data_IF_468969302469
#
_entry.id   IF_468969302469
#
_cell.length_a   1.000
_cell.length_b   1.000
_cell.length_c   1.000
_cell.angle_alpha   90.00
_cell.angle_beta   90.00
_cell.angle_gamma   90.00
#
_symmetry.space_group_name_H-M   'P 1'
#
loop_
_entity.id
_entity.type
_entity.pdbx_description
1 polymer ?
#
# COMPACT_ATOMS: atom_id res chain seq x y z
N UNK A 1 5.92 16.93 4.07
CA UNK A 1 5.07 16.80 2.92
C UNK A 1 3.71 17.13 2.76
N UNK A 2 3.14 18.71 2.42
CA UNK A 2 2.13 18.86 2.53
C UNK A 2 0.39 17.90 2.03
N UNK A 3 -0.33 18.09 2.38
CA UNK A 3 -1.72 17.33 1.58
C UNK A 3 -1.31 17.81 -0.14
N UNK A 4 -1.07 19.05 -0.71
CA UNK A 4 -1.26 18.93 -2.13
C UNK A 4 -0.07 18.21 -2.53
N UNK A 5 1.18 18.17 -1.79
CA UNK A 5 2.53 17.59 -2.38
C UNK A 5 2.39 15.84 -2.27
N UNK A 6 1.50 15.28 -1.31
CA UNK A 6 1.07 14.18 -1.74
C UNK A 6 0.18 13.37 -2.51
N UNK A 7 -0.59 14.56 -2.56
CA UNK A 7 -1.86 14.44 -3.17
C UNK A 7 -1.25 14.67 -4.97
N UNK A 8 -0.37 15.57 -5.43
CA UNK A 8 0.27 15.62 -6.77
C UNK A 8 1.20 13.99 -6.92
N UNK A 9 1.97 14.02 -6.07
CA UNK A 9 2.80 12.29 -6.34
C UNK A 9 1.76 10.82 -6.43
N UNK A 10 1.03 11.03 -5.76
CA UNK A 10 -0.37 10.11 -6.30
C UNK A 10 -1.24 10.25 -7.56
N UNK A 11 -1.29 11.62 -7.90
CA UNK A 11 -2.16 11.21 -8.99
C UNK A 11 -0.96 11.25 -10.63
N UNK A 12 0.50 11.46 -10.26
CA UNK A 12 1.41 10.63 -11.52
C UNK A 12 1.00 9.62 -11.92
N UNK A 13 0.80 9.54 -13.34
CA UNK A 13 0.31 8.38 -14.15
C UNK A 13 0.84 6.74 -13.98
N UNK A 14 2.57 7.02 -13.09
CA UNK A 14 2.88 5.94 -12.78
C UNK A 14 2.48 5.23 -11.27
N UNK A 15 2.50 6.09 -10.84
CA UNK A 15 1.81 5.76 -9.22
C UNK A 15 0.29 5.63 -9.34
N UNK A 16 -0.64 5.52 -10.26
CA UNK A 16 -2.27 5.22 -10.24
C UNK A 16 -2.09 4.03 -11.10
N UNK A 17 -0.88 3.54 -11.84
CA UNK A 17 -0.23 2.09 -12.54
C UNK A 17 0.08 1.15 -11.00
N UNK A 18 0.85 2.02 -10.01
CA UNK A 18 1.17 1.16 -9.26
C UNK A 18 0.18 1.00 -8.63
N UNK A 19 -0.86 1.79 -8.01
CA UNK A 19 -1.62 2.15 -6.98
C UNK A 19 -3.19 1.14 -7.34
N UNK A 20 -2.87 0.54 -8.74
CA UNK A 20 -4.22 -0.48 -9.27
C UNK A 20 -3.22 -1.66 -9.28
N UNK A 21 -2.25 -2.36 -8.61
CA UNK A 21 -1.41 -3.54 -8.56
C UNK A 21 -2.53 -3.97 -7.01
N UNK A 22 -2.44 -5.24 -7.29
CA UNK A 22 -2.97 -6.03 -6.22
C UNK A 22 -2.29 -6.07 -4.61
N UNK A 23 -1.25 -5.88 -4.77
CA UNK A 23 -0.67 -6.43 -3.28
C UNK A 23 0.84 -5.33 -3.01
N UNK A 24 0.44 -4.97 -2.19
CA UNK A 24 1.51 -4.01 -1.38
C UNK A 24 2.61 -4.28 0.16
N UNK A 25 3.78 -4.39 0.27
CA UNK A 25 4.30 -4.71 1.63
C UNK A 25 4.17 -3.47 2.71
N UNK A 26 3.16 -3.87 3.50
CA UNK A 26 2.99 -3.27 4.71
C UNK A 26 4.21 -3.41 5.50
N UNK A 27 4.67 -2.61 6.00
CA UNK A 27 5.32 -2.60 7.03
C UNK A 27 5.20 -1.73 8.41
N UNK A 28 4.88 -2.14 9.53
CA UNK A 28 4.36 -1.96 10.94
C UNK A 28 5.25 -2.25 11.73
N UNK A 29 4.97 -1.70 13.39
CA UNK A 29 5.60 -1.90 14.62
C UNK A 29 4.63 -3.22 15.29
N UNK A 30 5.17 -4.48 15.50
CA UNK A 30 4.25 -5.37 16.57
C UNK A 30 4.65 -5.25 18.13
N UNK A 31 3.53 -5.60 18.95
CA UNK A 31 3.40 -5.10 20.00
C UNK A 31 4.50 -5.68 20.68
N UNK A 32 5.46 -6.29 20.63
CA UNK A 32 7.11 -6.21 21.21
C UNK A 32 8.35 -5.25 20.95
N UNK A 33 7.64 -4.39 19.69
CA UNK A 33 8.67 -3.15 19.62
C UNK A 33 9.24 -3.46 17.99
N UNK A 34 9.21 -4.41 17.61
CA UNK A 34 10.08 -4.86 16.47
C UNK A 34 9.20 -4.79 15.03
N UNK A 35 9.69 -4.64 14.10
CA UNK A 35 9.48 -4.17 12.70
C UNK A 35 8.53 -5.40 12.01
N UNK A 36 7.68 -5.98 11.89
CA UNK A 36 7.16 -6.60 10.79
C UNK A 36 6.71 -6.26 9.13
N UNK A 37 7.43 -6.89 8.20
CA UNK A 37 7.11 -6.33 7.14
C UNK A 37 6.08 -7.62 6.02
N UNK A 38 4.85 -7.13 5.54
CA UNK A 38 4.14 -8.67 4.84
C UNK A 38 3.39 -8.39 3.49
N UNK A 39 3.09 -8.98 2.63
CA UNK A 39 2.71 -8.55 1.73
C UNK A 39 1.31 -9.00 2.05
N UNK A 40 0.39 -8.01 1.51
CA UNK A 40 -0.75 -8.14 1.90
C UNK A 40 -1.74 -7.13 0.47
N UNK A 41 -3.07 -7.76 0.17
CA UNK A 41 -3.92 -7.30 -0.66
C UNK A 41 -4.40 -5.60 -0.24
N UNK A 42 -4.41 -4.78 -1.41
CA UNK A 42 -5.06 -3.72 -1.12
C UNK A 42 -6.00 -3.33 -2.07
N UNK A 43 -6.22 -1.59 -1.95
CA UNK A 43 -7.31 -1.48 -2.86
C UNK A 43 -6.98 0.30 -2.49
N UNK A 44 -6.99 0.78 -3.82
CA UNK A 44 -6.93 2.61 -3.80
C UNK A 44 -8.05 3.29 -4.15
N UNK A 45 -8.73 3.92 -2.66
CA UNK A 45 -10.16 4.71 -3.09
C UNK A 45 -9.90 5.91 -3.70
N UNK A 46 -9.20 6.50 -3.84
CA UNK A 46 -8.68 7.86 -4.49
C UNK A 46 -8.04 8.70 -3.32
N UNK A 47 -8.55 8.17 -2.18
CA UNK A 47 -7.49 8.90 -1.37
C UNK A 47 -6.97 8.57 -0.03
N UNK A 48 -7.46 6.86 0.02
CA UNK A 48 -7.01 6.06 0.88
C UNK A 48 -6.35 4.28 0.78
N UNK A 49 -5.43 3.91 0.77
CA UNK A 49 -5.31 3.12 1.10
C UNK A 49 -5.72 1.71 1.82
N UNK A 50 -6.63 0.97 1.31
CA UNK A 50 -7.89 0.02 2.43
C UNK A 50 -7.04 -1.22 1.72
N UNK A 51 -6.93 -1.55 3.39
CA UNK A 51 -6.54 -3.18 3.51
C UNK A 51 -7.59 -3.91 3.91
N UNK A 52 -8.19 -5.28 3.78
CA UNK A 52 -9.21 -6.02 4.42
C UNK A 52 -8.30 -7.03 5.71
N UNK A 53 -8.96 -7.62 6.57
CA UNK A 53 -8.18 -8.50 7.13
C UNK A 53 -8.61 -9.25 8.12
N UNK A 54 -8.91 -10.82 8.34
CA UNK A 54 -9.51 -10.98 9.81
C UNK A 54 -9.14 -10.40 10.76
N UNK A 55 -10.52 -10.34 12.17
CA UNK A 55 -10.55 -9.66 13.21
C UNK A 55 -9.35 -10.19 14.32
N UNK A 56 -8.88 -11.59 13.81
CA UNK A 56 -7.66 -11.84 14.86
C UNK A 56 -6.03 -12.10 14.38
N UNK A 57 -6.06 -11.15 13.41
CA UNK A 57 -4.90 -11.25 12.59
C UNK A 57 -3.78 -9.95 13.56
N UNK A 58 -2.58 -10.73 13.68
CA UNK A 58 -1.86 -10.48 14.80
C UNK A 58 -1.09 -8.86 14.13
N UNK A 59 -1.15 -8.44 13.52
CA UNK A 59 -0.75 -6.99 12.86
C UNK A 59 -1.88 -5.99 13.62
N UNK A 60 -3.56 -6.55 14.17
CA UNK A 60 -4.44 -5.62 14.46
C UNK A 60 -3.66 -4.87 15.93
N UNK A 61 -3.12 -5.97 17.14
CA UNK A 61 -2.76 -5.25 18.05
C UNK A 61 -1.13 -4.53 18.05
N UNK A 62 -0.77 -4.53 16.86
CA UNK A 62 0.92 -3.69 17.22
C UNK A 62 0.02 -2.43 16.62
N UNK A 63 -0.92 -2.42 15.30
CA UNK A 63 -1.65 -1.33 14.83
C UNK A 63 -2.16 -0.21 15.62
N UNK A 64 -3.29 -1.09 16.77
CA UNK A 64 -3.57 -0.56 17.73
C UNK A 64 -2.44 0.90 18.85
N UNK A 65 -1.69 -0.07 18.90
CA UNK A 65 -0.69 0.40 19.68
C UNK A 65 0.26 1.49 19.29
N UNK A 66 0.60 1.43 17.77
CA UNK A 66 1.05 2.18 17.18
C UNK A 66 0.65 2.12 15.11
N UNK A 67 -0.18 3.05 15.12
CA UNK A 67 -0.92 3.28 13.58
C UNK A 67 -0.02 3.29 12.73
N UNK A 68 1.08 3.93 12.91
CA UNK A 68 2.52 4.40 12.03
C UNK A 68 2.49 3.16 11.00
N UNK A 69 2.58 3.52 9.78
CA UNK A 69 2.98 2.05 8.64
C UNK A 69 3.71 2.70 7.49
N UNK A 70 4.50 2.20 7.26
CA UNK A 70 5.15 2.32 5.69
C UNK A 70 4.69 1.38 4.79
N UNK A 71 4.22 1.33 3.39
CA UNK A 71 3.80 0.63 2.16
C UNK A 71 5.08 0.61 1.04
N UNK A 72 5.11 -0.14 0.25
CA UNK A 72 6.12 -0.07 -0.62
C UNK A 72 4.81 -1.03 -1.68
N UNK A 73 4.87 -0.73 -2.66
CA UNK A 73 4.39 -0.73 -4.32
C UNK A 73 5.69 -0.78 -5.16
N UNK A 74 6.03 -1.94 -5.80
CA UNK A 74 6.95 -2.05 -6.87
C UNK A 74 6.84 -2.94 -7.37
N UNK A 75 7.45 -3.10 -8.96
CA UNK A 75 7.59 -4.22 -9.69
C UNK A 75 9.23 -4.21 -9.94
N UNK A 76 9.46 -5.33 -10.64
CA UNK A 76 10.76 -5.96 -10.19
C UNK A 76 11.43 -6.25 -11.61
N UNK A 77 10.82 -5.51 -12.54
CA UNK A 77 11.36 -5.29 -14.20
C UNK A 77 11.82 -3.95 -13.65
N UNK A 78 12.90 -3.79 -14.74
CA UNK A 78 13.90 -2.73 -14.76
C UNK A 78 14.01 -1.78 -16.34
N UNK A 79 13.77 -0.42 -15.72
CA UNK A 79 13.97 0.04 -14.45
C UNK A 79 12.53 -0.06 -13.64
N UNK A 80 13.02 -0.09 -12.40
CA UNK A 80 12.08 -0.79 -11.36
C UNK A 80 11.32 0.57 -11.00
N UNK A 81 9.61 0.37 -10.67
CA UNK A 81 9.03 1.36 -10.64
C UNK A 81 8.69 1.62 -8.89
N UNK A 82 8.54 2.40 -8.23
CA UNK A 82 8.54 2.15 -6.77
C UNK A 82 7.79 3.51 -6.26
N UNK A 83 6.49 3.00 -5.27
CA UNK A 83 5.81 4.17 -4.86
C UNK A 83 5.67 3.78 -3.87
N UNK A 84 6.60 4.88 -2.76
CA UNK A 84 6.61 4.52 -1.24
C UNK A 84 5.60 5.36 -0.50
N UNK A 85 4.74 4.92 0.27
CA UNK A 85 3.87 5.58 1.45
C UNK A 85 4.19 5.44 2.75
N UNK A 86 4.08 6.74 3.35
CA UNK A 86 3.67 6.24 4.80
C UNK A 86 2.12 6.85 5.26
N UNK A 87 2.04 6.42 6.09
CA UNK A 87 0.35 6.92 6.57
C UNK A 87 0.45 6.36 7.65
N UNK A 88 -1.03 6.99 8.49
CA UNK A 88 -1.67 6.28 9.70
C UNK A 88 -2.85 5.81 9.46
N UNK A 89 -2.77 4.62 10.01
CA UNK A 89 -3.54 3.49 9.67
C UNK A 89 -5.18 3.51 10.91
N UNK A 90 -5.69 3.38 10.44
CA UNK A 90 -6.92 3.69 11.24
C UNK A 90 -7.43 1.84 10.63
N UNK A 91 -8.08 1.75 12.11
CA UNK A 91 -9.06 0.37 11.89
C UNK A 91 -10.57 0.30 12.09
N UNK A 92 -11.23 0.07 11.24
CA UNK A 92 -12.39 -0.10 10.74
C UNK A 92 -13.19 -1.72 11.50
N UNK A 93 -13.98 -1.94 12.30
CA UNK A 93 -14.59 -3.11 12.45
C UNK A 93 -15.62 -3.36 11.76
N UNK A 94 -16.31 -4.25 11.03
CA UNK A 94 -17.16 -4.44 10.06
C UNK A 94 -17.82 -5.45 10.46
N UNK A 95 -18.78 -5.82 10.40
CA UNK A 95 -19.91 -7.20 10.33
C UNK A 95 -20.48 -7.52 8.52
N UNK A 96 -19.77 -9.06 8.49
CA UNK A 96 -19.38 -9.07 6.99
C UNK A 96 -18.44 -8.99 6.79
N UNK A 97 -18.36 -9.21 5.32
CA UNK A 97 -17.33 -9.44 4.09
C UNK A 97 -17.39 -7.74 3.75
N UNK A 98 -16.47 -6.75 4.26
CA UNK A 98 -16.44 -5.52 3.15
C UNK A 98 -16.29 -5.76 1.15
N UNK A 99 -17.11 -4.52 1.07
CA UNK A 99 -16.72 -4.91 -0.63
C UNK A 99 -15.54 -4.79 -1.31
N UNK A 100 -14.54 -4.07 -0.31
CA UNK A 100 -13.47 -3.81 -0.62
C UNK A 100 -12.25 -5.23 -0.92
N UNK A 101 -12.67 -5.72 -0.38
CA UNK A 101 -12.20 -7.35 0.05
C UNK A 101 -12.16 -8.23 -1.27
N UNK A 102 -13.66 -8.21 -1.59
CA UNK A 102 -14.29 -8.67 -2.82
C UNK A 102 -13.83 -8.48 -4.14
N UNK A 103 -13.69 -6.83 -4.00
CA UNK A 103 -12.68 -6.42 -5.35
C UNK A 103 -11.35 -6.66 -5.35
N UNK A 104 -10.87 -6.87 -3.60
CA UNK A 104 -8.88 -7.03 -3.85
C UNK A 104 -8.95 -8.26 -4.90
N UNK A 105 -8.11 -8.43 -5.78
CA UNK A 105 -7.61 -9.56 -6.63
C UNK A 105 -8.10 -8.93 -8.21
N UNK A 106 -7.92 -7.71 -8.76
CA UNK A 106 -8.24 -6.94 -9.93
C UNK A 106 -7.51 -7.92 -11.60
N UNK A 107 -6.25 -8.19 -10.88
CA UNK A 107 -5.64 -9.01 -11.93
C UNK A 107 -5.21 -10.99 -11.58
N UNK A 108 -6.44 -11.29 -11.07
CA UNK A 108 -6.75 -12.95 -10.61
C UNK A 108 -7.81 -13.43 -11.57
N UNK A 109 -7.89 -14.09 -13.28
CA UNK A 109 -8.86 -14.19 -13.51
C UNK A 109 -9.04 -15.50 -12.85
N UNK A 110 -10.82 -15.20 -12.39
CA UNK A 110 -11.28 -16.44 -12.08
C UNK A 110 -12.90 -16.71 -13.11
N UNK A 111 -13.28 -17.60 -13.56
CA UNK A 111 -14.06 -17.96 -13.90
C UNK A 111 -15.99 -17.56 -13.18
N UNK A 112 -16.87 -17.09 -13.70
CA UNK A 112 -18.07 -17.16 -13.10
C UNK A 112 -18.66 -18.19 -11.94
N UNK A 113 -18.07 -19.26 -12.07
CA UNK A 113 -18.41 -20.31 -11.37
C UNK A 113 -17.51 -20.20 -10.00
N UNK A 114 -16.37 -20.52 -10.53
CA UNK A 114 -14.96 -20.09 -9.75
C UNK A 114 -15.02 -19.14 -8.67
N UNK A 115 -15.81 -18.21 -8.85
CA UNK A 115 -15.97 -16.45 -8.10
C UNK A 115 -17.28 -16.88 -7.47
N UNK A 116 -18.41 -17.41 -7.44
CA UNK A 116 -19.35 -18.21 -6.70
C UNK A 116 -19.04 -18.84 -5.48
N UNK A 117 -18.00 -19.83 -5.90
CA UNK A 117 -17.74 -20.72 -5.23
C UNK A 117 -16.54 -20.27 -3.93
N UNK A 118 -15.87 -19.54 -4.34
CA UNK A 118 -15.15 -18.57 -3.81
C UNK A 118 -15.57 -17.84 -2.93
N UNK A 119 -16.67 -16.75 -3.30
CA UNK A 119 -17.65 -16.23 -2.58
C UNK A 119 -18.50 -17.15 -0.82
N UNK A 120 -18.33 -17.97 -1.69
CA UNK A 120 -19.26 -18.87 -0.61
C UNK A 120 -18.64 -19.49 0.27
N UNK A 121 -17.02 -19.55 0.34
CA UNK A 121 -16.06 -20.01 1.22
C UNK A 121 -15.58 -19.09 2.31
N UNK A 122 -15.43 -17.44 1.37
CA UNK A 122 -14.92 -16.53 2.22
C UNK A 122 -16.12 -16.08 3.16
N UNK A 123 -17.65 -16.10 2.35
CA UNK A 123 -18.48 -16.13 3.92
C UNK A 123 -19.17 -17.07 4.66
N UNK A 124 -18.06 -18.24 4.11
CA UNK A 124 -18.62 -19.60 5.61
C UNK A 124 -17.09 -19.03 6.82
N UNK A 125 -16.50 -18.48 5.98
CA UNK A 125 -14.98 -17.99 7.12
C UNK A 125 -15.18 -16.83 8.10
N UNK A 126 -15.67 -15.92 7.19
CA UNK A 126 -15.81 -14.88 8.09
C UNK A 126 -16.88 -13.69 8.78
N UNK A 127 -17.34 -13.96 9.53
CA UNK A 127 -18.69 -13.66 10.77
C UNK A 127 -18.13 -11.52 10.50
N UNK A 128 -16.92 -11.58 10.45
CA UNK A 128 -16.91 -9.60 10.58
C UNK A 128 -14.92 -9.53 9.84
N UNK A 129 -15.08 -8.76 9.28
CA UNK A 129 -13.22 -8.32 8.90
C UNK A 129 -13.08 -6.79 9.71
N UNK A 130 -11.70 -6.61 9.92
CA UNK A 130 -11.13 -4.83 9.95
C UNK A 130 -11.07 -4.32 8.49
N UNK A 131 -11.24 -3.36 8.52
CA UNK A 131 -10.37 -2.82 7.28
C UNK A 131 -9.63 -1.51 7.66
N UNK A 132 -8.13 -1.72 7.10
CA UNK A 132 -6.83 -0.89 7.57
C UNK A 132 -7.19 -0.23 6.73
N UNK A 133 -7.45 1.08 7.03
CA UNK A 133 -7.52 2.58 6.31
C UNK A 133 -6.24 3.07 6.43
N UNK A 134 -5.34 3.52 5.55
CA UNK A 134 -4.08 4.27 5.56
C UNK A 134 -4.35 5.99 4.77
N UNK A 135 -4.10 5.76 5.80
CA UNK A 135 -4.19 8.12 5.67
C UNK A 135 -2.67 8.38 5.13
N UNK A 136 -2.46 8.70 3.75
CA UNK A 136 -0.92 9.33 3.71
C UNK A 136 -0.47 10.09 3.92
N UNK A 137 0.41 10.27 5.13
CA UNK A 137 0.90 11.52 5.37
C UNK A 137 2.43 11.82 4.47
N UNK A 138 2.70 11.47 4.14
CA UNK A 138 3.79 11.20 2.87
C UNK A 138 3.93 10.24 1.38
N UNK A 139 4.39 10.69 0.43
CA UNK A 139 4.54 9.92 -0.77
C UNK A 139 5.60 10.05 -1.11
N UNK A 140 6.27 8.99 -2.06
CA UNK A 140 7.95 9.15 -2.92
C UNK A 140 7.12 8.06 -4.28
N UNK A 141 7.82 8.89 -5.43
CA UNK A 141 7.51 8.27 -6.50
C UNK A 141 9.20 7.79 -7.04
N UNK A 142 9.26 6.42 -7.91
CA UNK A 142 11.03 6.58 -7.82
C UNK A 142 11.03 5.58 -8.93
N UNK A 143 11.26 6.13 -10.00
CA UNK A 143 10.92 5.51 -11.99
C UNK A 143 12.57 5.59 -12.43
N UNK A 144 13.51 6.12 -11.43
CA UNK A 144 15.00 6.30 -12.42
C UNK A 144 14.79 7.24 -13.74
N UNK A 145 13.43 7.58 -14.08
CA UNK A 145 13.53 8.67 -15.56
C UNK A 145 13.31 9.80 -15.25
N UNK A 146 12.40 10.21 -14.25
CA UNK A 146 11.99 11.60 -14.01
C UNK A 146 11.90 11.62 -12.24
N UNK A 147 12.19 10.40 -11.48
CA UNK A 147 12.52 10.44 -10.39
C UNK A 147 13.82 9.82 -9.70
N UNK A 148 14.74 10.53 -9.01
CA UNK A 148 15.23 9.27 -7.92
C UNK A 148 15.08 8.72 -6.85
N UNK A 149 15.97 7.58 -6.16
CA UNK A 149 16.20 8.28 -5.05
C UNK A 149 16.75 9.30 -4.67
N UNK A 150 16.71 10.15 -3.02
CA UNK A 150 16.57 11.16 -2.59
C UNK A 150 18.74 11.57 -2.46
N UNK A 151 19.24 10.26 -2.38
CA UNK A 151 20.30 10.20 -1.99
C UNK A 151 21.01 10.14 -3.70
N UNK A 152 20.44 9.85 -4.42
CA UNK A 152 20.91 9.67 -6.33
C UNK A 152 20.70 11.35 -6.59
N UNK A 153 19.69 12.08 -6.35
CA UNK A 153 19.49 13.37 -6.62
C UNK A 153 20.63 14.33 -6.23
N UNK A 154 20.90 13.71 -5.05
CA UNK A 154 22.14 14.80 -4.37
C UNK A 154 23.37 14.91 -5.12
N UNK A 155 23.58 13.41 -5.52
CA UNK A 155 24.88 13.12 -5.61
C UNK A 155 24.82 13.77 -7.58
N UNK A 156 23.62 13.38 -8.15
CA UNK A 156 23.89 14.26 -9.39
C UNK A 156 24.22 15.40 -9.78
N UNK A 157 23.17 16.28 -8.82
CA UNK A 157 23.23 17.50 -8.15
C UNK A 157 24.95 17.94 -7.65
N UNK A 158 25.73 17.40 -6.92
CA UNK A 158 26.64 17.64 -6.76
C UNK A 158 28.06 17.25 -7.93
N UNK A 159 27.22 15.99 -8.98
CA UNK A 159 28.50 16.32 -9.85
C UNK A 159 28.10 17.28 -10.63
N UNK A 160 27.16 17.97 -11.10
CA UNK A 160 26.48 19.02 -11.76
C UNK A 160 27.43 20.38 -11.51
N UNK A 161 27.63 20.85 -10.40
CA UNK A 161 28.54 21.46 -9.47
C UNK A 161 30.03 21.73 -9.96
N UNK A 162 30.41 20.48 -9.44
CA UNK A 162 31.75 20.12 -10.29
C UNK A 162 32.08 19.94 -11.17
N UNK A 163 30.78 20.00 -12.00
CA UNK A 163 31.54 20.06 -13.65
C UNK A 163 31.37 21.16 -14.18
N UNK A 164 30.79 22.73 -13.26
CA UNK A 164 30.44 23.71 -13.58
C UNK A 164 31.63 24.77 -13.03
N UNK A 165 32.71 24.65 -11.75
CA UNK A 165 33.34 25.37 -11.66
C UNK A 165 34.61 24.93 -13.02
#
# INVERSE_FOLDING_TARGET
MGPDEITEVLNRPLSRELLARDVTRLAYVATDGTPRAVPIAFTWNGTEIVMCTSTNAPKLAGLRANPMVALTIDTEVHPPKILLIRGRAELDVVAGIPDEYLQMNGSYTMTAEQRVEWEAEVRSLYDGMVRIVVIPTWAKLIDFETTLPSAVEELVRERAERQRA
#
